data_IF_402609288771
#
_entry.id   IF_402609288771
#
_cell.length_a   1.000
_cell.length_b   1.000
_cell.length_c   1.000
_cell.angle_alpha   90.00
_cell.angle_beta   90.00
_cell.angle_gamma   90.00
#
_symmetry.space_group_name_H-M   'P 1'
#
loop_
_entity.id
_entity.type
_entity.pdbx_description
1 polymer ?
#
# COMPACT_ATOMS: atom_id res chain seq x y z
N UNK A 1 49.01 30.18 24.86
CA UNK A 1 49.25 29.02 24.60
C UNK A 1 48.32 28.46 23.61
N UNK A 2 48.63 28.15 22.08
CA UNK A 2 47.86 28.23 20.82
C UNK A 2 47.55 26.41 20.75
N UNK A 3 46.61 26.18 20.57
CA UNK A 3 46.12 25.20 20.26
C UNK A 3 45.21 24.91 18.98
N UNK A 4 45.81 25.13 17.73
CA UNK A 4 45.10 25.45 16.79
C UNK A 4 44.43 23.54 16.27
N UNK A 5 43.37 23.66 15.64
CA UNK A 5 42.36 22.73 14.56
C UNK A 5 42.14 21.69 15.27
N UNK A 6 40.43 21.13 15.36
CA UNK A 6 40.09 20.66 14.17
C UNK A 6 38.22 21.05 14.45
N UNK A 7 37.56 20.96 13.65
CA UNK A 7 37.31 20.12 12.42
C UNK A 7 36.75 21.58 11.19
N UNK A 8 37.07 21.26 10.30
CA UNK A 8 36.41 22.11 8.87
C UNK A 8 35.27 21.39 8.84
N UNK A 9 34.45 21.78 8.35
CA UNK A 9 32.85 21.20 8.39
C UNK A 9 32.85 20.92 6.72
N UNK A 10 33.66 21.18 6.20
CA UNK A 10 33.61 21.14 4.64
C UNK A 10 34.54 19.52 4.36
N UNK A 11 35.00 18.87 5.71
CA UNK A 11 35.51 17.42 5.52
C UNK A 11 35.05 16.43 5.92
N UNK A 12 33.36 16.59 6.41
CA UNK A 12 32.76 15.19 6.88
C UNK A 12 31.88 14.54 5.35
N UNK A 13 32.79 13.45 5.22
CA UNK A 13 32.12 12.77 4.00
C UNK A 13 30.50 12.64 4.80
N UNK A 14 29.67 13.15 4.57
CA UNK A 14 27.92 12.22 4.88
C UNK A 14 27.43 11.59 3.84
N UNK A 15 27.92 10.33 3.93
CA UNK A 15 27.27 9.66 2.87
C UNK A 15 26.52 9.77 2.82
N UNK A 16 26.29 9.78 1.49
CA UNK A 16 24.73 10.42 0.57
C UNK A 16 23.76 9.22 1.39
N UNK A 17 22.97 9.54 2.15
CA UNK A 17 21.96 8.54 2.84
C UNK A 17 20.80 9.56 2.17
N UNK A 18 20.78 8.29 1.11
CA UNK A 18 19.43 8.54 0.41
C UNK A 18 18.04 7.68 1.05
N UNK A 19 18.14 8.98 2.52
CA UNK A 19 16.67 9.12 3.28
C UNK A 19 15.41 9.03 2.49
N UNK A 20 15.28 8.02 1.95
CA UNK A 20 13.67 7.43 1.91
C UNK A 20 12.90 7.24 2.63
N UNK A 21 13.49 7.97 3.72
CA UNK A 21 12.53 7.65 5.37
C UNK A 21 12.09 9.33 5.68
N UNK A 22 10.80 10.09 5.24
CA UNK A 22 10.22 10.55 6.68
C UNK A 22 9.25 10.38 7.07
N UNK A 23 9.46 9.41 8.42
CA UNK A 23 8.37 9.40 9.63
C UNK A 23 6.87 8.80 9.32
N UNK A 24 6.78 8.32 7.85
CA UNK A 24 5.98 8.24 7.39
C UNK A 24 5.74 6.68 6.73
N UNK A 25 6.36 5.99 6.33
CA UNK A 25 7.14 4.87 5.28
C UNK A 25 7.58 5.01 4.04
N UNK A 26 7.59 6.34 3.61
CA UNK A 26 8.06 6.55 1.99
C UNK A 26 6.76 6.73 1.60
N UNK A 27 6.68 7.44 -0.04
CA UNK A 27 5.97 7.79 -1.12
C UNK A 27 4.99 6.34 -1.03
N UNK A 28 6.06 5.08 -1.55
CA UNK A 28 4.70 3.74 -1.71
C UNK A 28 3.98 3.26 -0.38
N UNK A 29 4.11 3.71 0.76
CA UNK A 29 3.38 3.71 2.23
C UNK A 29 2.08 4.55 2.04
N UNK A 30 2.25 5.83 0.95
CA UNK A 30 1.40 6.45 1.43
C UNK A 30 0.47 6.02 0.22
N UNK A 31 0.97 5.26 -0.68
CA UNK A 31 0.01 4.97 -2.38
C UNK A 31 -0.47 4.39 -1.73
N UNK A 32 -0.16 3.08 -1.23
CA UNK A 32 -0.39 1.83 -0.34
C UNK A 32 -1.70 2.40 0.46
N UNK A 33 -1.99 3.01 1.13
CA UNK A 33 -2.87 3.46 2.05
C UNK A 33 -4.24 4.45 1.31
N UNK A 34 -4.03 5.52 0.06
CA UNK A 34 -4.79 5.57 -1.28
C UNK A 34 -5.49 4.65 -1.65
N UNK A 35 -4.72 3.89 -2.32
CA UNK A 35 -5.32 2.69 -3.12
C UNK A 35 -6.87 1.98 -2.60
N UNK A 36 -6.93 1.65 -1.61
CA UNK A 36 -7.88 0.98 -0.71
C UNK A 36 -9.24 1.95 -0.84
N UNK A 37 -9.30 3.50 -0.63
CA UNK A 37 -9.96 4.57 -0.87
C UNK A 37 -10.30 4.80 -2.45
N UNK A 38 -9.42 4.45 -2.92
CA UNK A 38 -9.94 4.46 -4.39
C UNK A 38 -10.52 3.03 -5.15
N UNK A 39 -10.57 2.05 -4.97
CA UNK A 39 -11.30 1.16 -4.79
C UNK A 39 -12.64 1.40 -4.29
N UNK A 40 -12.84 1.72 -3.12
CA UNK A 40 -14.22 2.10 -2.28
C UNK A 40 -15.33 2.96 -3.78
N UNK A 41 -14.23 4.05 -3.98
CA UNK A 41 -14.68 5.63 -4.98
C UNK A 41 -15.32 4.89 -6.12
N UNK A 42 -14.71 3.83 -6.06
CA UNK A 42 -14.84 3.39 -8.00
C UNK A 42 -16.17 2.47 -7.81
N UNK A 43 -16.48 1.90 -6.65
CA UNK A 43 -17.92 1.29 -6.84
C UNK A 43 -17.55 -0.39 -7.51
N UNK A 44 -16.39 -0.98 -7.29
CA UNK A 44 -16.19 -2.19 -7.97
C UNK A 44 -15.68 -3.03 -7.55
N UNK A 45 -16.61 -3.31 -6.31
CA UNK A 45 -16.65 -4.27 -5.13
C UNK A 45 -17.27 -5.61 -5.61
N UNK A 46 -18.88 -5.58 -6.70
CA UNK A 46 -19.08 -6.43 -7.61
C UNK A 46 -18.11 -6.99 -8.38
N UNK A 47 -17.17 -6.29 -8.97
CA UNK A 47 -16.44 -7.22 -9.56
C UNK A 47 -15.56 -7.90 -9.37
N UNK A 48 -14.87 -7.35 -7.97
CA UNK A 48 -13.54 -8.10 -7.01
C UNK A 48 -14.70 -9.28 -6.50
N UNK A 49 -15.88 -9.82 -6.68
CA UNK A 49 -16.06 -10.63 -5.89
C UNK A 49 -15.92 -11.39 -7.35
N UNK A 50 -16.57 -11.25 -8.29
CA UNK A 50 -16.77 -12.42 -8.75
C UNK A 50 -15.50 -12.95 -10.03
N UNK A 51 -14.11 -12.14 -9.97
CA UNK A 51 -12.95 -11.94 -10.38
C UNK A 51 -12.24 -13.49 -10.76
N UNK A 52 -11.61 -14.10 -11.44
CA UNK A 52 -11.02 -15.12 -11.38
C UNK A 52 -9.63 -14.46 -10.95
N UNK A 53 -8.17 -15.14 -10.43
CA UNK A 53 -6.73 -14.63 -10.18
C UNK A 53 -6.52 -13.74 -11.47
N UNK A 54 -6.16 -14.42 -12.60
CA UNK A 54 -6.02 -13.44 -14.15
C UNK A 54 -6.83 -12.37 -14.35
N UNK A 55 -8.33 -12.14 -13.70
CA UNK A 55 -8.98 -10.86 -14.08
C UNK A 55 -8.23 -9.95 -13.32
N UNK A 56 -8.33 -10.16 -12.12
CA UNK A 56 -7.93 -9.37 -10.73
C UNK A 56 -6.49 -8.81 -11.30
N UNK A 57 -5.76 -9.74 -11.95
CA UNK A 57 -4.47 -8.99 -12.46
C UNK A 57 -4.41 -7.48 -13.39
N UNK A 58 -5.62 -8.29 -14.45
CA UNK A 58 -6.15 -7.36 -15.32
C UNK A 58 -6.83 -6.12 -15.28
N UNK A 59 -7.70 -5.93 -14.00
CA UNK A 59 -8.20 -4.79 -13.32
C UNK A 59 -7.08 -4.08 -13.04
N UNK A 60 -6.79 -4.77 -12.15
CA UNK A 60 -5.01 -4.21 -11.18
C UNK A 60 -4.28 -3.45 -12.61
N UNK A 61 -3.89 -3.97 -13.11
CA UNK A 61 -3.28 -3.18 -14.55
C UNK A 61 -4.18 -1.75 -14.67
N UNK A 62 -5.41 -2.24 -15.41
CA UNK A 62 -6.32 -1.43 -15.52
C UNK A 62 -6.17 0.19 -14.68
N UNK A 63 -6.19 -0.42 -13.75
CA UNK A 63 -6.65 1.01 -12.76
C UNK A 63 -5.42 1.87 -12.14
N UNK A 64 -4.18 1.09 -12.42
CA UNK A 64 -2.79 1.64 -12.04
C UNK A 64 -2.30 1.22 -10.66
N UNK A 65 -3.66 0.18 -10.16
CA UNK A 65 -3.39 -0.43 -8.68
C UNK A 65 -2.56 -1.22 -8.69
N UNK A 66 -1.88 -1.60 -7.75
CA UNK A 66 -0.67 -2.60 -7.18
C UNK A 66 -1.74 -4.40 -7.16
N UNK A 67 -1.48 -5.39 -7.98
CA UNK A 67 -2.37 -6.62 -8.17
C UNK A 67 -2.48 -6.94 -6.39
N UNK A 68 -1.55 -7.03 -5.76
CA UNK A 68 -1.51 -7.57 -4.24
C UNK A 68 -3.00 -6.50 -3.41
N UNK A 69 -3.07 -5.41 -3.69
CA UNK A 69 -4.23 -4.28 -2.71
C UNK A 69 -5.15 -5.03 -3.55
N UNK A 70 -5.53 -5.06 -4.77
CA UNK A 70 -7.24 -5.73 -5.43
C UNK A 70 -7.29 -7.05 -4.83
N UNK A 71 -6.65 -7.95 -4.70
CA UNK A 71 -6.17 -9.03 -4.47
C UNK A 71 -6.59 -9.24 -2.59
N UNK A 72 -6.13 -8.51 -2.13
CA UNK A 72 -6.50 -8.45 -0.90
C UNK A 72 -8.33 -8.02 -0.84
N UNK A 73 -8.17 -6.64 -1.56
CA UNK A 73 -9.50 -6.46 -1.20
C UNK A 73 -10.42 -7.41 -1.73
N UNK A 74 -10.22 -8.64 -2.90
CA UNK A 74 -11.77 -9.22 -3.44
C UNK A 74 -11.70 -10.70 -2.08
N UNK A 75 -10.55 -11.07 -1.58
CA UNK A 75 -10.65 -12.06 -0.50
C UNK A 75 -11.16 -11.18 0.70
N UNK A 76 -11.15 -10.15 1.14
CA UNK A 76 -11.55 -9.56 2.35
C UNK A 76 -13.29 -9.47 1.97
N UNK A 77 -14.03 -8.87 0.85
CA UNK A 77 -14.84 -9.15 0.33
C UNK A 77 -15.95 -10.58 0.27
N UNK A 78 -14.78 -11.79 0.12
CA UNK A 78 -15.71 -12.62 -0.10
C UNK A 78 -15.66 -13.31 1.40
N UNK A 79 -14.47 -12.94 2.17
CA UNK A 79 -14.41 -13.02 3.27
C UNK A 79 -15.86 -12.66 4.25
N UNK A 80 -16.28 -11.81 3.94
CA UNK A 80 -17.10 -10.93 4.67
C UNK A 80 -18.67 -11.31 4.20
N UNK A 81 -18.73 -11.70 3.08
CA UNK A 81 -20.43 -12.44 2.40
C UNK A 81 -19.86 -13.55 3.22
N UNK A 82 -19.32 -14.27 3.35
CA UNK A 82 -19.36 -15.95 3.57
C UNK A 82 -19.64 -15.78 5.40
N UNK A 83 -18.77 -14.49 5.93
CA UNK A 83 -19.54 -14.28 7.40
C UNK A 83 -20.90 -13.83 7.47
N UNK A 84 -21.71 -13.33 6.68
CA UNK A 84 -22.96 -12.72 6.79
C UNK A 84 -23.74 -13.99 6.22
N UNK A 85 -23.64 -14.92 5.45
CA UNK A 85 -24.23 -16.33 5.01
C UNK A 85 -24.63 -17.01 6.56
N UNK A 86 -23.17 -16.99 6.93
CA UNK A 86 -23.06 -18.12 8.44
C UNK A 86 -23.98 -17.23 9.42
N UNK A 87 -23.80 -15.75 9.84
CA UNK A 87 -24.31 -15.63 10.67
C UNK A 87 -26.23 -15.42 10.13
N UNK A 88 -26.27 -15.87 9.48
CA UNK A 88 -27.89 -16.00 8.41
C UNK A 88 -28.58 -17.37 9.00
N UNK A 89 -27.55 -18.25 9.07
CA UNK A 89 -27.80 -19.41 9.41
C UNK A 89 -28.14 -19.62 10.70
N UNK A 90 -27.46 -19.35 11.42
CA UNK A 90 -27.09 -19.34 13.33
C UNK A 90 -28.46 -18.38 13.79
N UNK A 91 -29.10 -17.54 13.09
CA UNK A 91 -30.06 -17.05 13.71
C UNK A 91 -31.93 -17.10 13.24
#
# INVERSE_FOLDING_TARGET
MQIAKFMDAARVPMPADHDDRPISGGVGSVLARGYPAQLAQMNVDHLLMTAGPAELASLAERWGIPAHIVVRRSKALIGQAAHQIAKRREG
#
